data_IF_439262642154
#
_entry.id   IF_439262642154
#
_cell.length_a   1.000
_cell.length_b   1.000
_cell.length_c   1.000
_cell.angle_alpha   90.00
_cell.angle_beta   90.00
_cell.angle_gamma   90.00
#
_symmetry.space_group_name_H-M   'P 1'
#
loop_
_entity.id
_entity.type
_entity.pdbx_description
1 polymer ?
#
# COMPACT_ATOMS: atom_id res chain seq x y z
N UNK A 1 -19.43 -2.26 -19.81
CA UNK A 1 -18.78 -2.16 -18.03
C UNK A 1 -17.28 -2.42 -17.69
N UNK A 2 -17.06 -1.25 -17.36
CA UNK A 2 -15.05 -0.87 -16.98
C UNK A 2 -15.17 -2.72 -16.50
N UNK A 3 -14.00 -3.42 -16.64
CA UNK A 3 -13.70 -4.16 -16.08
C UNK A 3 -11.88 -3.59 -14.90
N UNK A 4 -12.31 -3.19 -14.02
CA UNK A 4 -11.31 -2.31 -13.19
C UNK A 4 -10.20 -3.66 -12.98
N UNK A 5 -10.71 -4.22 -12.60
CA UNK A 5 -9.43 -5.92 -12.47
C UNK A 5 -8.26 -5.82 -13.56
N UNK A 6 -9.23 -6.10 -14.39
CA UNK A 6 -7.94 -6.26 -15.69
C UNK A 6 -7.25 -4.79 -16.38
N UNK A 7 -7.86 -3.46 -15.77
CA UNK A 7 -6.90 -2.64 -16.41
C UNK A 7 -5.87 -2.35 -15.50
N UNK A 8 -6.15 -2.83 -14.00
CA UNK A 8 -5.39 -2.37 -12.98
C UNK A 8 -4.04 -3.52 -13.30
N UNK A 9 -4.22 -5.14 -13.69
CA UNK A 9 -3.66 -5.86 -13.98
C UNK A 9 -2.67 -5.49 -15.07
N UNK A 10 -3.55 -5.33 -16.20
CA UNK A 10 -2.56 -4.39 -17.39
C UNK A 10 -1.85 -3.50 -17.23
N UNK A 11 -1.99 -2.19 -16.42
CA UNK A 11 -1.05 -1.02 -15.97
C UNK A 11 -0.19 -1.61 -15.30
N UNK A 12 -0.27 -2.62 -14.04
CA UNK A 12 0.67 -3.09 -13.55
C UNK A 12 1.90 -3.94 -14.00
N UNK A 13 1.17 -4.89 -15.49
CA UNK A 13 2.41 -5.64 -16.52
C UNK A 13 3.41 -4.96 -17.09
N UNK A 14 2.40 -3.58 -17.21
CA UNK A 14 3.27 -2.70 -18.38
C UNK A 14 4.48 -1.87 -17.29
N UNK A 15 4.50 -2.01 -16.25
CA UNK A 15 5.29 -1.27 -15.15
C UNK A 15 6.38 -2.62 -14.84
N UNK A 16 5.97 -3.84 -14.18
CA UNK A 16 6.63 -4.68 -12.95
C UNK A 16 6.75 -5.92 -13.72
N UNK A 17 6.12 -6.30 -14.97
CA UNK A 17 6.42 -7.39 -15.71
C UNK A 17 4.86 -8.37 -14.77
N UNK A 18 5.17 -10.01 -15.23
CA UNK A 18 4.63 -10.87 -14.24
C UNK A 18 4.52 -10.80 -13.31
N UNK A 19 3.89 -11.25 -12.38
CA UNK A 19 3.60 -11.21 -10.62
C UNK A 19 4.31 -12.94 -10.63
N UNK A 20 5.26 -12.94 -9.38
CA UNK A 20 6.04 -14.05 -9.24
C UNK A 20 5.40 -14.71 -8.05
N UNK A 21 3.90 -14.16 -7.71
CA UNK A 21 2.99 -15.07 -6.54
C UNK A 21 1.70 -13.99 -6.72
N UNK A 22 0.41 -14.43 -6.42
CA UNK A 22 -0.70 -14.33 -6.08
C UNK A 22 -1.74 -14.85 -4.96
N UNK A 23 -1.77 -14.05 -4.10
CA UNK A 23 -2.32 -14.45 -2.57
C UNK A 23 -4.11 -13.81 -2.91
N UNK A 24 -5.61 -14.36 -2.52
CA UNK A 24 -6.20 -14.49 -2.19
C UNK A 24 -6.86 -14.02 -1.18
N UNK A 25 -7.31 -12.75 -0.48
CA UNK A 25 -8.07 -12.88 0.72
C UNK A 25 -9.39 -12.40 0.81
N UNK A 26 -10.00 -13.04 1.41
CA UNK A 26 -11.60 -12.66 1.77
C UNK A 26 -11.68 -12.13 3.17
N UNK A 27 -12.91 -11.21 3.42
CA UNK A 27 -13.66 -11.10 5.13
C UNK A 27 -14.28 -12.12 5.27
N UNK A 28 -15.46 -12.11 4.16
CA UNK A 28 -16.47 -13.04 4.36
C UNK A 28 -16.85 -13.47 2.41
N UNK A 29 -17.57 -14.39 2.90
CA UNK A 29 -17.60 -15.07 1.38
C UNK A 29 -18.54 -14.33 0.30
N UNK A 30 -19.48 -13.29 1.10
CA UNK A 30 -20.60 -12.29 0.45
C UNK A 30 -19.51 -10.94 -0.31
N UNK A 31 -18.48 -10.88 0.42
CA UNK A 31 -17.48 -8.99 -0.19
C UNK A 31 -16.57 -9.89 -0.92
N UNK A 32 -16.39 -8.72 -2.15
CA UNK A 32 -15.53 -9.15 -3.13
C UNK A 32 -14.16 -9.52 -2.65
N UNK A 33 -13.36 -10.01 -3.03
CA UNK A 33 -11.82 -10.62 -2.79
C UNK A 33 -10.76 -9.68 -3.15
N UNK A 34 -10.16 -9.56 -2.01
CA UNK A 34 -8.32 -8.76 -2.85
C UNK A 34 -7.34 -9.26 -2.68
N UNK A 35 -6.40 -9.15 -3.72
CA UNK A 35 -5.87 -9.98 -4.08
C UNK A 35 -4.54 -9.47 -4.18
N UNK A 36 -3.59 -9.94 -3.50
CA UNK A 36 -2.12 -9.26 -3.23
C UNK A 36 -1.32 -10.09 -4.30
N UNK A 37 -0.82 -9.14 -5.41
CA UNK A 37 0.28 -9.61 -6.20
C UNK A 37 1.67 -9.43 -5.83
N UNK A 38 2.67 -10.37 -5.97
CA UNK A 38 3.92 -9.95 -5.58
C UNK A 38 4.81 -10.16 -6.74
N UNK A 39 5.60 -8.68 -6.83
CA UNK A 39 6.85 -8.85 -7.71
C UNK A 39 8.19 -8.81 -7.16
N UNK A 40 9.57 -9.23 -7.98
CA UNK A 40 10.66 -9.07 -7.28
C UNK A 40 11.36 -8.34 -8.76
N UNK A 41 12.50 -8.08 -8.43
CA UNK A 41 13.43 -7.32 -9.68
C UNK A 41 13.00 -6.16 -10.38
N UNK A 42 11.86 -5.35 -9.32
CA UNK A 42 11.55 -4.29 -10.05
C UNK A 42 12.64 -2.93 -9.07
N UNK A 43 12.68 -3.62 -8.03
CA UNK A 43 14.07 -2.47 -7.32
C UNK A 43 14.54 -3.49 -6.44
N UNK A 44 16.20 -3.06 -6.27
CA UNK A 44 16.94 -4.08 -6.54
C UNK A 44 17.03 -4.42 -4.44
N UNK A 45 17.12 -5.73 -4.26
CA UNK A 45 16.89 -6.56 -3.32
C UNK A 45 15.49 -5.85 -2.33
N UNK A 46 14.56 -5.64 -3.06
CA UNK A 46 13.06 -5.29 -2.63
C UNK A 46 11.81 -6.41 -3.08
N UNK A 47 10.81 -6.62 -2.73
CA UNK A 47 9.74 -6.98 -3.09
C UNK A 47 8.54 -5.90 -3.25
N UNK A 48 7.77 -6.32 -4.46
CA UNK A 48 6.59 -5.17 -4.31
C UNK A 48 5.39 -6.20 -4.33
N UNK A 49 4.70 -5.43 -3.26
CA UNK A 49 2.87 -6.15 -3.28
C UNK A 49 2.07 -5.18 -4.04
N UNK A 50 1.18 -5.55 -5.19
CA UNK A 50 -0.13 -4.93 -5.06
C UNK A 50 -1.57 -5.26 -4.80
N UNK A 51 -2.29 -4.38 -3.97
CA UNK A 51 -3.53 -5.04 -4.27
C UNK A 51 -4.25 -4.95 -5.54
N UNK A 52 -5.34 -5.93 -5.63
CA UNK A 52 -6.00 -6.03 -7.00
C UNK A 52 -7.70 -6.32 -6.62
N UNK A 53 -7.95 -5.49 -6.64
CA UNK A 53 -9.98 -5.42 -6.04
C UNK A 53 -10.14 -4.50 -5.21
N UNK A 54 -9.54 -3.68 -4.65
CA UNK A 54 -9.41 -2.89 -3.44
C UNK A 54 -10.42 -1.64 -4.75
N UNK A 55 -10.37 -1.17 -5.61
CA UNK A 55 -11.29 -0.49 -7.07
C UNK A 55 -12.20 -1.33 -6.45
N UNK A 56 -12.86 -2.41 -6.24
CA UNK A 56 -13.98 -2.76 -6.26
C UNK A 56 -14.74 -2.03 -4.94
N UNK A 57 -14.58 -1.28 -4.22
CA UNK A 57 -14.25 -0.85 -3.02
C UNK A 57 -14.91 0.86 -2.87
N UNK A 58 -14.80 1.23 -3.93
CA UNK A 58 -15.02 2.45 -4.31
C UNK A 58 -15.69 3.44 -3.40
N UNK A 59 -17.09 2.76 -3.84
CA UNK A 59 -18.30 3.80 -3.12
C UNK A 59 -17.88 3.83 -0.95
N UNK A 60 -16.97 3.09 -0.92
CA UNK A 60 -16.62 2.65 0.77
C UNK A 60 -15.30 3.70 1.05
N UNK A 61 -14.14 3.23 0.15
CA UNK A 61 -13.05 3.83 0.59
C UNK A 61 -12.78 5.11 -0.33
N UNK A 62 -13.97 5.64 -1.11
CA UNK A 62 -13.94 6.98 -1.61
C UNK A 62 -13.11 7.10 -2.72
N UNK A 63 -12.35 6.44 -3.45
CA UNK A 63 -11.65 6.53 -5.14
C UNK A 63 -11.54 5.55 -5.46
N UNK A 64 -11.32 5.33 -6.76
CA UNK A 64 -11.32 4.03 -7.23
C UNK A 64 -9.66 3.78 -7.37
N UNK A 65 -9.15 2.72 -6.10
CA UNK A 65 -7.75 3.09 -6.08
C UNK A 65 -7.21 1.64 -6.18
N UNK A 66 -5.97 1.51 -6.01
CA UNK A 66 -5.65 -0.24 -5.25
C UNK A 66 -4.05 0.90 -5.15
N UNK A 67 -3.45 -0.09 -4.10
CA UNK A 67 -2.08 0.24 -3.23
C UNK A 67 -1.26 -0.45 -3.90
N UNK A 68 0.11 -0.37 -3.93
CA UNK A 68 1.56 -0.23 -3.79
C UNK A 68 2.25 -0.69 -2.79
N UNK A 69 2.97 -1.76 -2.65
CA UNK A 69 3.80 -1.64 -1.25
C UNK A 69 5.16 -2.30 -1.55
N UNK A 70 6.54 -1.52 -1.56
CA UNK A 70 7.41 -1.78 -1.41
C UNK A 70 8.00 -2.27 -0.15
N UNK A 71 8.93 -3.14 0.20
CA UNK A 71 9.54 -3.50 1.05
C UNK A 71 11.31 -4.52 0.71
N UNK A 72 12.12 -4.03 1.40
CA UNK A 72 13.65 -5.24 1.64
C UNK A 72 13.01 -6.41 1.83
N UNK A 73 13.61 -7.31 0.99
CA UNK A 73 13.69 -8.58 0.24
C UNK A 73 13.42 -9.66 1.63
N UNK A 74 12.82 -9.92 2.29
CA UNK A 74 12.95 -10.96 3.09
C UNK A 74 11.50 -11.18 3.90
N UNK A 75 10.69 -10.07 4.20
CA UNK A 75 9.79 -9.77 4.84
C UNK A 75 7.97 -10.65 4.13
N UNK A 76 7.72 -12.01 4.14
CA UNK A 76 6.59 -12.29 3.22
C UNK A 76 5.07 -12.13 3.87
N UNK A 77 4.81 -11.71 4.87
CA UNK A 77 3.45 -11.46 5.56
C UNK A 77 3.41 -10.24 5.25
N UNK A 78 4.10 -9.35 4.30
CA UNK A 78 3.46 -7.93 4.07
C UNK A 78 1.93 -8.26 3.12
N UNK A 79 1.88 -8.99 2.55
CA UNK A 79 0.76 -9.34 1.69
C UNK A 79 -0.18 -9.68 2.68
N UNK A 80 -0.59 -10.53 3.46
CA UNK A 80 -1.68 -10.32 4.74
C UNK A 80 -1.85 -9.29 5.45
N UNK A 81 -0.51 -8.20 5.83
CA UNK A 81 -0.62 -7.19 6.42
C UNK A 81 -1.27 -6.16 5.78
N UNK A 82 -0.93 -5.91 4.12
CA UNK A 82 -1.57 -5.41 3.49
C UNK A 82 -3.18 -5.64 3.04
N UNK A 83 -3.05 -6.51 2.96
CA UNK A 83 -5.30 -7.13 2.55
C UNK A 83 -5.67 -6.77 3.86
N UNK A 84 -5.09 -7.13 5.23
CA UNK A 84 -5.62 -7.11 6.23
C UNK A 84 -5.89 -5.47 6.69
N UNK A 85 -5.03 -4.61 6.53
CA UNK A 85 -5.46 -3.40 6.58
C UNK A 85 -6.24 -2.83 5.45
N UNK A 86 -6.26 -3.31 4.73
CA UNK A 86 -7.27 -2.69 3.48
C UNK A 86 -8.59 -2.85 3.96
N UNK A 87 -9.05 -4.40 4.19
CA UNK A 87 -10.46 -4.86 5.14
C UNK A 87 -10.29 -4.30 6.01
N UNK A 88 -9.87 -4.04 6.87
CA UNK A 88 -10.14 -2.93 8.07
C UNK A 88 -10.73 -1.74 8.03
N UNK A 89 -9.87 -1.28 6.56
CA UNK A 89 -10.24 0.23 6.09
C UNK A 89 -12.02 0.01 5.67
N UNK A 90 -12.29 -0.80 4.84
CA UNK A 90 -13.62 -1.16 4.16
C UNK A 90 -14.55 -1.33 5.50
N UNK A 91 -14.39 -1.91 6.43
CA UNK A 91 -15.55 -2.39 7.31
C UNK A 91 -15.20 -1.54 8.49
N UNK A 92 -14.52 -0.53 8.66
CA UNK A 92 -14.47 0.87 9.04
C UNK A 92 -15.29 1.99 8.41
N UNK A 93 -15.46 1.83 7.03
CA UNK A 93 -15.62 2.83 6.08
C UNK A 93 -14.96 4.11 6.01
N UNK A 94 -13.62 3.69 6.15
CA UNK A 94 -12.31 4.72 6.50
C UNK A 94 -12.12 5.26 4.65
N UNK A 95 -11.84 6.15 4.01
CA UNK A 95 -11.38 6.53 3.34
C UNK A 95 -9.49 6.34 3.30
N UNK A 96 -9.33 6.31 1.99
CA UNK A 96 -8.19 5.52 1.74
C UNK A 96 -7.21 6.96 0.69
N UNK A 97 -6.59 6.94 0.90
CA UNK A 97 -5.59 8.41 -0.13
C UNK A 97 -4.27 8.84 0.48
N UNK A 98 -3.56 9.31 -0.08
CA UNK A 98 -2.72 10.13 -0.26
C UNK A 98 -2.13 10.68 1.87
N UNK A 99 -1.77 10.79 2.41
CA UNK A 99 -1.87 11.56 3.56
C UNK A 99 -1.88 10.65 5.18
N UNK A 100 -2.51 9.63 4.74
CA UNK A 100 -3.21 8.93 5.58
C UNK A 100 -2.35 7.79 6.20
N UNK A 101 -2.85 7.35 7.70
CA UNK A 101 -1.51 6.74 8.34
C UNK A 101 -2.79 5.68 8.90
N UNK A 102 -2.87 4.17 8.68
CA UNK A 102 -3.89 3.28 9.37
C UNK A 102 -2.80 2.75 10.86
N UNK A 103 -3.42 2.40 11.97
CA UNK A 103 -2.78 1.54 12.83
C UNK A 103 -3.32 0.15 12.98
N UNK A 104 -2.82 -0.42 14.01
CA UNK A 104 -3.11 -1.96 14.28
C UNK A 104 -2.75 -3.08 13.61
N UNK A 105 -1.34 -2.97 13.55
CA UNK A 105 -0.71 -3.76 13.34
C UNK A 105 0.00 -5.35 14.11
N UNK A 106 -0.24 -4.51 14.93
CA UNK A 106 0.36 -5.31 16.77
C UNK A 106 -0.95 -6.24 16.90
N UNK A 107 -2.25 -5.84 16.14
CA UNK A 107 -3.51 -7.03 16.18
C UNK A 107 -3.42 -8.15 15.23
N UNK A 108 -2.53 -7.93 14.31
CA UNK A 108 -2.11 -8.76 13.27
C UNK A 108 -1.10 -9.20 13.24
N UNK A 109 -0.15 -8.90 13.93
CA UNK A 109 1.09 -9.56 13.68
C UNK A 109 1.86 -8.95 15.15
N UNK A 110 1.86 -9.15 16.26
CA UNK A 110 2.62 -8.57 17.53
C UNK A 110 4.03 -8.84 17.52
N UNK A 111 4.54 -9.90 16.53
CA UNK A 111 5.71 -10.65 16.52
C UNK A 111 6.51 -9.45 15.75
N UNK A 112 5.85 -8.93 14.32
CA UNK A 112 6.15 -8.06 13.51
C UNK A 112 6.85 -6.60 14.49
N UNK A 113 5.78 -6.21 15.19
CA UNK A 113 5.60 -4.95 15.51
C UNK A 113 7.10 -4.74 16.54
N UNK A 114 7.07 -6.06 17.36
CA UNK A 114 8.29 -6.79 18.30
C UNK A 114 9.52 -5.99 17.34
N UNK A 115 10.03 -6.79 16.56
CA UNK A 115 10.91 -7.33 15.52
C UNK A 115 11.16 -5.40 14.89
N UNK A 116 10.32 -5.61 14.51
CA UNK A 116 10.82 -4.00 13.44
C UNK A 116 10.45 -2.50 14.08
N UNK A 117 9.51 -2.84 15.04
CA UNK A 117 9.22 -1.28 15.70
C UNK A 117 8.20 -0.64 14.40
N UNK A 118 7.50 -1.35 13.93
CA UNK A 118 6.89 -0.63 12.97
C UNK A 118 4.93 -1.32 13.36
N UNK A 119 4.04 0.08 13.58
CA UNK A 119 2.68 -0.32 13.95
C UNK A 119 1.81 0.01 13.33
N UNK A 120 2.32 0.93 12.30
CA UNK A 120 1.33 1.10 11.08
C UNK A 120 1.44 1.14 9.88
N UNK A 121 0.73 1.25 8.56
CA UNK A 121 0.71 1.77 7.44
C UNK A 121 0.28 3.03 6.88
N UNK A 122 1.43 3.91 6.26
CA UNK A 122 1.12 5.13 5.90
C UNK A 122 1.30 5.28 4.33
N UNK A 123 0.11 6.23 3.74
CA UNK A 123 -0.23 5.70 2.50
C UNK A 123 0.00 7.09 1.51
N UNK A 124 0.76 6.86 0.53
CA UNK A 124 1.37 8.19 -0.08
C UNK A 124 1.47 8.25 -1.67
N UNK A 125 1.80 9.27 -2.10
CA UNK A 125 2.15 9.13 -4.20
C UNK A 125 2.92 8.36 -3.75
N UNK A 126 3.21 7.59 -5.34
CA UNK A 126 4.11 6.04 -5.68
C UNK A 126 5.44 6.90 -5.94
N UNK A 127 6.07 7.55 -5.20
CA UNK A 127 7.09 8.80 -5.69
C UNK A 127 8.32 7.69 -6.63
N UNK A 128 8.54 6.26 -5.40
CA UNK A 128 9.57 5.44 -6.50
C UNK A 128 9.48 5.08 -7.62
N UNK A 129 8.22 4.96 -8.56
CA UNK A 129 8.03 4.76 -9.78
C UNK A 129 7.98 5.46 -10.51
N UNK A 130 7.44 4.98 -11.92
CA UNK A 130 7.89 6.60 -13.10
C UNK A 130 6.10 7.54 -12.54
N UNK A 131 6.41 8.56 -13.07
CA UNK A 131 4.94 9.47 -12.81
C UNK A 131 3.68 8.70 -12.99
N UNK A 132 3.60 7.83 -14.95
CA UNK A 132 2.55 7.72 -14.86
C UNK A 132 2.17 6.59 -14.62
N UNK A 133 3.13 5.83 -13.25
CA UNK A 133 2.36 4.91 -12.67
C UNK A 133 1.00 5.03 -11.70
N UNK A 134 1.30 6.32 -11.26
CA UNK A 134 0.29 6.80 -10.61
C UNK A 134 -1.46 6.86 -10.48
N UNK A 135 -1.37 6.66 -11.64
CA UNK A 135 -2.56 6.96 -12.75
C UNK A 135 -2.88 5.79 -13.97
N UNK A 136 -3.81 5.43 -13.68
CA UNK A 136 -4.85 3.91 -14.24
C UNK A 136 -5.58 4.59 -15.15
N UNK A 137 -5.16 4.62 -17.06
CA UNK A 137 -6.13 5.03 -17.70
C UNK A 137 -6.27 3.56 -18.72
N UNK A 138 -7.59 3.75 -19.26
CA UNK A 138 -8.43 3.42 -20.07
C UNK A 138 -7.31 3.41 -21.88
N UNK A 139 -7.92 2.04 -22.33
CA UNK A 139 -7.60 2.25 -23.41
C UNK A 139 -7.60 3.51 -24.50
N UNK A 140 -8.58 4.53 -24.42
CA UNK A 140 -9.22 5.59 -24.72
C UNK A 140 -8.31 6.72 -24.15
N UNK A 141 -6.79 6.20 -23.26
CA UNK A 141 -7.04 7.36 -22.28
C UNK A 141 -7.18 8.07 -20.92
N UNK A 142 -8.64 7.72 -21.17
CA UNK A 142 -9.14 8.61 -20.21
C UNK A 142 -8.74 8.13 -18.15
N UNK A 143 -9.00 8.95 -17.88
CA UNK A 143 -8.34 8.54 -16.20
C UNK A 143 -9.45 7.72 -15.56
N UNK A 144 -8.88 6.48 -14.91
CA UNK A 144 -10.13 6.07 -14.07
C UNK A 144 -9.86 5.62 -13.01
N UNK A 145 -8.96 5.58 -12.53
CA UNK A 145 -8.53 5.44 -11.15
C UNK A 145 -7.00 5.58 -10.77
N UNK A 146 -6.36 5.30 -9.78
CA UNK A 146 -5.29 5.54 -9.28
C UNK A 146 -4.19 4.55 -8.40
N UNK A 147 -3.17 4.79 -8.34
CA UNK A 147 -2.34 3.98 -7.39
C UNK A 147 -1.51 4.70 -6.14
N UNK A 148 -1.79 4.34 -5.16
CA UNK A 148 -1.38 4.52 -4.30
C UNK A 148 0.26 3.85 -3.48
N UNK A 149 1.04 4.73 -3.10
CA UNK A 149 2.32 3.93 -2.62
C UNK A 149 1.95 3.76 -1.14
N UNK A 150 2.53 2.67 -0.34
CA UNK A 150 2.31 2.20 1.07
C UNK A 150 3.63 1.82 1.78
N UNK A 151 3.82 2.09 3.12
CA UNK A 151 4.99 1.82 4.03
C UNK A 151 4.94 1.82 5.31
N UNK A 152 5.81 1.31 5.94
CA UNK A 152 5.55 0.95 7.48
C UNK A 152 6.20 2.06 8.19
N UNK A 153 5.60 2.27 9.42
CA UNK A 153 6.06 3.59 10.25
C UNK A 153 5.70 2.97 12.00
N UNK A 154 6.83 3.69 12.50
CA UNK A 154 6.82 3.37 13.62
C UNK A 154 5.26 4.16 14.08
N UNK A 155 5.81 3.66 15.52
CA UNK A 155 3.81 4.49 16.71
C UNK A 155 4.82 5.55 16.84
N UNK A 156 5.86 5.74 17.30
CA UNK A 156 6.70 7.44 17.55
C UNK A 156 6.08 8.46 16.00
N UNK A 157 6.29 7.51 14.59
CA UNK A 157 5.87 8.15 13.48
C UNK A 157 4.53 8.64 13.49
N UNK A 158 3.76 7.38 13.88
CA UNK A 158 2.44 7.88 13.53
C UNK A 158 2.14 8.84 14.33
N UNK A 159 2.87 9.20 15.77
CA UNK A 159 2.07 10.26 16.50
C UNK A 159 2.42 10.98 16.38
N UNK A 160 3.75 11.43 15.96
CA UNK A 160 4.08 12.41 15.24
C UNK A 160 3.32 13.07 13.73
N UNK A 161 3.08 12.43 13.16
CA UNK A 161 2.05 12.50 12.07
C UNK A 161 0.57 12.90 12.12
N UNK A 162 0.06 12.13 13.30
CA UNK A 162 -1.46 12.77 14.22
C UNK A 162 -1.33 14.07 14.51
N UNK A 163 -0.07 14.43 15.24
CA UNK A 163 0.18 15.97 15.96
C UNK A 163 0.57 16.66 14.95
N UNK A 164 1.20 16.70 14.09
CA UNK A 164 1.47 17.57 12.78
C UNK A 164 1.01 17.47 11.24
N UNK A 165 0.45 16.69 11.06
CA UNK A 165 -0.37 16.01 9.67
C UNK A 165 0.87 15.77 8.69
N UNK A 166 0.35 15.17 7.86
CA UNK A 166 0.88 14.71 6.42
C UNK A 166 1.88 15.26 5.98
N UNK A 167 2.09 16.77 5.50
CA UNK A 167 2.63 17.40 4.90
C UNK A 167 4.43 17.59 5.65
N UNK A 168 4.27 17.85 7.22
CA UNK A 168 5.07 17.80 8.09
C UNK A 168 6.01 16.60 8.43
N UNK A 169 5.14 15.50 7.83
CA UNK A 169 5.37 14.15 8.51
C UNK A 169 6.58 13.72 7.22
N UNK A 170 6.04 14.04 5.98
CA UNK A 170 6.73 13.66 4.64
C UNK A 170 8.00 14.59 4.48
N UNK A 171 7.78 16.05 5.18
CA UNK A 171 9.08 17.11 5.41
C UNK A 171 9.93 16.39 6.30
N UNK A 172 9.82 15.93 6.87
CA UNK A 172 10.42 15.24 8.11
C UNK A 172 11.16 13.94 7.86
N UNK A 173 10.73 13.14 6.73
CA UNK A 173 11.04 11.69 6.08
C UNK A 173 12.34 12.31 4.90
N UNK A 174 12.05 13.54 4.14
CA UNK A 174 12.86 13.86 3.26
C UNK A 174 13.70 14.41 3.80
N UNK A 175 13.67 15.27 5.03
CA UNK A 175 14.97 15.89 5.92
C UNK A 175 15.75 15.30 5.96
N UNK A 176 15.44 14.27 6.34
CA UNK A 176 16.20 12.69 7.09
C UNK A 176 17.13 11.84 6.40
N UNK A 177 16.50 12.18 5.02
CA UNK A 177 16.29 10.96 3.98
C UNK A 177 16.49 9.73 4.14
N UNK A 178 15.19 9.49 4.26
CA UNK A 178 14.77 7.78 5.08
C UNK A 178 14.00 7.54 3.59
N UNK A 179 15.08 5.43 3.67
CA UNK A 179 14.40 4.94 2.98
C UNK A 179 13.69 4.51 3.69
N UNK A 180 12.26 4.11 3.21
CA UNK A 180 10.83 3.93 3.83
C UNK A 180 10.76 2.65 3.24
N UNK A 181 11.33 1.74 2.30
CA UNK A 181 11.22 0.26 2.35
C UNK A 181 11.90 -0.30 3.04
N UNK A 182 13.14 0.11 3.66
CA UNK A 182 13.72 -0.84 4.72
C UNK A 182 12.81 -0.70 6.30
N UNK A 183 12.16 -2.33 6.14
CA UNK A 183 11.45 -2.55 7.35
C UNK A 183 12.55 -2.09 8.44
N UNK A 184 13.76 -2.49 8.41
CA UNK A 184 14.44 -2.42 9.55
C UNK A 184 15.13 -0.74 10.04
N UNK A 185 14.76 0.77 9.44
CA UNK A 185 15.29 1.18 9.65
C UNK A 185 14.50 2.03 10.95
N UNK A 186 15.50 2.68 11.76
CA UNK A 186 14.79 3.14 12.81
C UNK A 186 14.06 4.51 12.56
N UNK A 187 13.06 4.48 13.79
CA UNK A 187 12.20 5.69 13.70
C UNK A 187 12.79 7.04 13.00
N UNK A 188 12.16 7.99 12.64
CA UNK A 188 12.71 9.43 12.66
C UNK A 188 12.51 10.49 13.84
N UNK A 189 11.98 10.32 14.61
CA UNK A 189 11.43 10.64 15.20
C UNK A 189 11.66 9.84 17.26
#
# INVERSE_FOLDING_TARGET
MINYGELYYDHYSNFLREPIGREVFKCTNEMPSIQILRYENVFEECLVYNSLGLSKYEEIVGANVEVSMVVDGAFRSTGYLLASTLFYCIGNKMQIGTGIAIQGIENLDPTFVQKYNKSAIYFTEPYAFPEEYSVVRTHTNDEVGSILSAFYISQSEFDYFAKYGAEKFEDLLEEKNVDPFNVNRQSVV
#
